data_IF_681349556157
#
_entry.id   IF_681349556157
#
_cell.length_a   1.000
_cell.length_b   1.000
_cell.length_c   1.000
_cell.angle_alpha   90.00
_cell.angle_beta   90.00
_cell.angle_gamma   90.00
#
_symmetry.space_group_name_H-M   'P 1'
#
loop_
_entity.id
_entity.type
_entity.pdbx_description
1 polymer ?
#
# COMPACT_ATOMS: atom_id res chain seq x y z
N UNK A 1 25.99 -32.20 19.80
CA UNK A 1 26.33 -32.03 18.33
C UNK A 1 25.06 -31.24 17.88
N UNK A 2 25.55 -30.71 17.17
CA UNK A 2 24.49 -30.03 16.42
C UNK A 2 22.61 -29.73 16.71
N UNK A 3 22.01 -28.40 16.21
CA UNK A 3 22.24 -27.33 15.65
C UNK A 3 22.15 -26.05 16.27
N UNK A 4 23.09 -25.04 16.85
CA UNK A 4 22.82 -23.67 16.64
C UNK A 4 22.19 -23.37 15.24
N UNK A 5 20.67 -23.25 15.26
CA UNK A 5 20.53 -22.88 13.64
C UNK A 5 21.10 -21.73 13.49
N UNK A 6 21.68 -21.88 12.27
CA UNK A 6 22.52 -20.76 11.32
C UNK A 6 21.73 -20.02 11.56
N UNK A 7 20.17 -19.88 11.31
CA UNK A 7 19.37 -18.64 11.37
C UNK A 7 19.41 -17.90 12.67
N UNK A 8 19.86 -18.16 13.47
CA UNK A 8 19.51 -17.19 14.93
C UNK A 8 20.87 -16.25 14.51
N UNK A 9 22.08 -16.31 14.24
CA UNK A 9 23.25 -15.78 13.53
C UNK A 9 22.82 -14.62 13.13
N UNK A 10 21.99 -14.73 11.68
CA UNK A 10 21.87 -13.72 10.51
C UNK A 10 20.79 -12.67 10.80
N UNK A 11 20.35 -12.83 12.03
CA UNK A 11 19.07 -11.34 12.25
C UNK A 11 18.44 -11.29 11.33
N UNK A 12 17.82 -12.50 10.88
CA UNK A 12 16.63 -12.55 9.58
C UNK A 12 15.31 -12.52 10.84
N UNK A 13 14.66 -12.33 11.11
CA UNK A 13 13.10 -11.47 11.92
C UNK A 13 12.35 -12.08 10.36
N UNK A 14 12.15 -13.26 9.97
CA UNK A 14 10.94 -14.04 9.71
C UNK A 14 10.20 -13.67 10.49
N UNK A 15 8.65 -13.09 10.10
CA UNK A 15 7.62 -12.79 10.90
C UNK A 15 7.31 -14.09 11.07
N UNK A 16 7.13 -14.74 12.02
CA UNK A 16 6.81 -16.08 12.52
C UNK A 16 5.49 -16.15 11.92
N UNK A 17 5.69 -17.60 11.90
CA UNK A 17 4.60 -18.01 10.75
C UNK A 17 3.54 -18.07 11.81
N UNK A 18 2.05 -18.05 11.18
CA UNK A 18 0.59 -17.96 12.06
C UNK A 18 0.07 -19.60 12.19
N UNK A 19 0.55 -19.69 13.27
CA UNK A 19 0.04 -21.39 13.37
C UNK A 19 -1.42 -21.59 13.30
N UNK A 20 -2.70 -20.43 13.39
CA UNK A 20 -4.05 -20.61 13.47
C UNK A 20 -4.68 -19.39 12.83
N UNK A 21 -5.80 -19.64 11.64
CA UNK A 21 -5.98 -18.61 10.73
C UNK A 21 -7.58 -18.41 11.46
N UNK A 22 -8.37 -17.66 11.67
CA UNK A 22 -9.74 -17.29 11.93
C UNK A 22 -10.81 -16.68 10.83
N UNK A 23 -11.66 -16.90 10.55
CA UNK A 23 -12.61 -16.21 9.53
C UNK A 23 -13.72 -15.65 10.24
N UNK A 24 -13.89 -13.97 10.65
CA UNK A 24 -15.08 -13.79 11.09
C UNK A 24 -15.98 -12.29 10.29
N UNK A 25 -17.14 -12.10 10.75
CA UNK A 25 -17.83 -10.84 10.11
C UNK A 25 -17.14 -9.48 10.40
N UNK A 26 -16.84 -8.80 9.68
CA UNK A 26 -15.77 -7.81 9.51
C UNK A 26 -17.30 -6.48 10.28
N UNK A 27 -16.74 -5.80 10.89
CA UNK A 27 -17.74 -4.62 11.23
C UNK A 27 -17.38 -3.45 10.73
N UNK A 28 -18.68 -2.34 10.73
CA UNK A 28 -18.15 -1.12 9.57
C UNK A 28 -17.10 -0.17 10.43
N UNK A 29 -16.61 -0.47 11.59
CA UNK A 29 -15.43 0.64 12.07
C UNK A 29 -13.65 -0.72 11.46
N UNK A 30 -14.20 -2.20 11.88
CA UNK A 30 -13.15 -2.42 11.10
C UNK A 30 -12.75 -2.56 9.67
N UNK A 31 -13.57 -2.29 8.67
CA UNK A 31 -13.58 -1.96 7.59
C UNK A 31 -13.05 -0.65 7.27
N UNK A 32 -13.68 0.65 7.79
CA UNK A 32 -12.80 1.58 7.78
C UNK A 32 -11.65 1.69 8.33
N UNK A 33 -11.40 1.03 9.13
CA UNK A 33 -9.65 1.12 10.01
C UNK A 33 -8.68 0.63 8.96
N UNK A 34 -9.25 -0.40 7.44
CA UNK A 34 -8.43 -0.56 6.35
C UNK A 34 -8.57 0.30 5.47
N UNK A 35 -9.46 1.04 5.23
CA UNK A 35 -9.37 1.84 4.22
C UNK A 35 -8.53 2.82 4.21
N UNK A 36 -8.19 3.20 2.85
CA UNK A 36 -6.94 4.22 3.32
C UNK A 36 -7.54 5.60 2.67
N UNK A 37 -8.73 5.69 2.10
CA UNK A 37 -9.71 6.74 1.40
C UNK A 37 -11.06 6.13 1.31
N UNK A 38 -11.93 7.10 0.73
CA UNK A 38 -12.98 6.90 0.53
C UNK A 38 -13.06 7.33 -1.31
N UNK A 39 -13.33 6.02 -1.79
CA UNK A 39 -13.85 6.63 -3.65
C UNK A 39 -15.45 7.69 -3.68
N UNK A 40 -15.23 8.43 -4.25
CA UNK A 40 -16.69 9.32 -4.22
C UNK A 40 -16.99 9.06 -5.61
N UNK A 41 -16.19 8.78 -6.66
CA UNK A 41 -16.91 8.92 -7.96
C UNK A 41 -16.17 7.63 -8.72
N UNK A 42 -17.46 6.58 -9.67
CA UNK A 42 -17.00 5.46 -10.35
C UNK A 42 -15.86 5.52 -11.35
N UNK A 43 -15.53 7.00 -11.82
CA UNK A 43 -14.38 7.19 -12.87
C UNK A 43 -13.18 6.35 -12.36
N UNK A 44 -12.48 5.96 -13.66
CA UNK A 44 -11.36 5.05 -13.45
C UNK A 44 -9.66 5.54 -14.41
N UNK A 45 -10.03 5.70 -15.34
CA UNK A 45 -9.04 6.44 -16.28
C UNK A 45 -9.63 7.53 -16.83
N UNK A 46 -8.39 8.56 -17.28
CA UNK A 46 -8.58 9.69 -18.07
C UNK A 46 -8.41 8.88 -19.89
N UNK A 47 -9.12 9.01 -20.45
CA UNK A 47 -9.34 8.28 -21.65
C UNK A 47 -7.85 8.95 -23.06
N UNK A 48 -7.59 9.92 -22.47
CA UNK A 48 -6.69 10.70 -23.27
C UNK A 48 -5.62 10.38 -22.86
N UNK A 49 -4.96 10.86 -21.36
CA UNK A 49 -3.64 10.85 -20.97
C UNK A 49 -3.55 9.76 -20.01
N UNK A 50 -4.43 8.64 -20.03
CA UNK A 50 -4.20 7.55 -19.09
C UNK A 50 -3.90 7.71 -18.02
N UNK A 51 -4.25 8.98 -16.85
CA UNK A 51 -3.80 9.20 -15.46
C UNK A 51 -5.39 8.71 -14.93
N UNK A 52 -4.70 8.36 -13.82
CA UNK A 52 -6.29 7.53 -12.49
C UNK A 52 -6.68 9.59 -12.41
N UNK A 53 -8.30 9.03 -12.39
CA UNK A 53 -9.00 10.11 -11.97
C UNK A 53 -9.46 10.09 -10.49
N UNK A 54 -9.34 11.59 -10.18
CA UNK A 54 -9.53 11.85 -8.49
C UNK A 54 -10.22 11.26 -8.21
N UNK A 55 -10.66 10.93 -6.84
CA UNK A 55 -11.20 10.25 -6.43
C UNK A 55 -12.12 9.09 -7.03
N UNK A 56 -11.22 8.93 -8.06
CA UNK A 56 -12.20 7.66 -9.11
C UNK A 56 -11.34 6.67 -8.28
N UNK A 57 -11.73 4.99 -8.56
CA UNK A 57 -11.45 3.67 -8.49
C UNK A 57 -9.86 3.61 -8.55
N UNK A 58 -9.53 4.36 -9.30
CA UNK A 58 -7.53 3.72 -9.51
C UNK A 58 -6.82 5.44 -8.69
N UNK A 59 -7.61 6.33 -7.87
CA UNK A 59 -7.14 7.31 -7.52
C UNK A 59 -5.82 7.20 -6.28
N UNK A 60 -4.38 7.79 -7.15
CA UNK A 60 -3.56 7.61 -6.31
C UNK A 60 -3.33 8.05 -5.01
N UNK A 61 -4.26 9.02 -4.62
CA UNK A 61 -4.00 9.01 -3.33
C UNK A 61 -4.62 8.15 -2.53
N UNK A 62 -5.15 7.40 -2.27
CA UNK A 62 -5.98 6.41 -1.91
C UNK A 62 -5.16 4.94 -1.80
N UNK A 63 -4.61 4.49 -2.96
CA UNK A 63 -3.64 3.18 -3.53
C UNK A 63 -2.82 3.53 -3.72
N UNK A 64 -1.94 4.79 -3.71
CA UNK A 64 -0.71 5.17 -3.77
C UNK A 64 -0.15 5.56 -5.49
N UNK A 65 1.12 6.09 -5.22
CA UNK A 65 1.38 6.57 -7.00
C UNK A 65 1.59 5.02 -7.69
N UNK A 66 1.34 5.81 -9.02
CA UNK A 66 1.14 4.79 -10.23
C UNK A 66 2.64 4.82 -10.47
N UNK A 67 3.74 5.39 -10.36
CA UNK A 67 5.65 5.87 -10.82
C UNK A 67 6.37 5.61 -9.71
N UNK A 68 7.10 4.67 -9.61
CA UNK A 68 7.97 4.77 -8.17
C UNK A 68 8.57 5.98 -7.66
N UNK A 69 8.30 6.81 -6.72
CA UNK A 69 9.25 7.82 -5.89
C UNK A 69 8.91 9.00 -6.98
N UNK A 70 7.63 9.32 -7.74
CA UNK A 70 7.15 10.49 -8.68
C UNK A 70 5.82 10.60 -8.23
N UNK A 71 5.41 11.87 -7.67
CA UNK A 71 3.96 12.32 -7.37
C UNK A 71 2.83 12.72 -8.71
N UNK A 72 1.50 12.29 -8.96
CA UNK A 72 0.95 12.38 -9.83
C UNK A 72 0.96 13.72 -11.14
N UNK A 73 1.39 14.82 -10.00
CA UNK A 73 1.35 16.16 -10.71
C UNK A 73 3.05 16.86 -11.26
N UNK A 74 3.83 15.30 -10.66
CA UNK A 74 5.51 15.72 -11.69
C UNK A 74 6.08 16.48 -10.78
N UNK A 75 5.58 17.38 -9.15
CA UNK A 75 6.61 17.56 -8.97
C UNK A 75 7.38 17.27 -7.93
N UNK A 76 6.98 16.29 -7.64
CA UNK A 76 8.12 15.39 -6.48
C UNK A 76 8.55 14.28 -7.48
N UNK A 77 9.78 14.55 -7.35
CA UNK A 77 10.60 13.04 -8.57
C UNK A 77 11.65 12.54 -7.34
N UNK A 78 11.68 11.56 -7.83
CA UNK A 78 13.09 10.63 -7.78
C UNK A 78 13.25 10.51 -5.94
N UNK A 79 14.19 9.00 -5.04
CA UNK A 79 14.33 8.82 -4.11
C UNK A 79 14.34 10.05 -3.46
N UNK A 80 14.89 11.38 -3.65
CA UNK A 80 15.19 12.64 -2.63
C UNK A 80 14.06 12.79 -1.85
N UNK A 81 12.48 12.29 -2.52
CA UNK A 81 11.81 13.12 -1.67
C UNK A 81 10.92 12.09 -1.52
N UNK A 82 11.38 11.26 -0.89
CA UNK A 82 10.93 9.34 -0.41
C UNK A 82 10.40 9.94 1.03
N UNK A 83 8.58 9.46 1.34
CA UNK A 83 7.98 10.05 2.05
C UNK A 83 7.38 11.24 1.87
N UNK A 84 7.53 11.69 1.44
CA UNK A 84 6.92 13.57 1.58
C UNK A 84 5.38 13.44 0.41
N UNK A 85 4.26 13.94 1.28
CA UNK A 85 3.16 14.33 0.43
C UNK A 85 3.35 15.12 -0.64
N UNK A 86 2.62 15.33 -1.08
CA UNK A 86 2.02 16.15 -2.32
C UNK A 86 1.02 16.65 -2.40
#
# INVERSE_FOLDING_TARGET
MNEHSWRELVGEERPVGFDQVAIGVASSDTMRSWSKGEVKNPETINYRTFKPEKGGLFCERIFGPTRDWECSCGKYKRIKHKGVIC
#
